data_IF_221889159744
#
_entry.id   IF_221889159744
#
_cell.length_a   1.000
_cell.length_b   1.000
_cell.length_c   1.000
_cell.angle_alpha   90.00
_cell.angle_beta   90.00
_cell.angle_gamma   90.00
#
_symmetry.space_group_name_H-M   'P 1'
#
loop_
_entity.id
_entity.type
_entity.pdbx_description
1 polymer ?
#
# COMPACT_ATOMS: atom_id res chain seq x y z
N UNK A 1 -0.33 15.72 -0.32
CA UNK A 1 0.59 16.12 -0.65
C UNK A 1 1.21 15.25 -1.78
N UNK A 2 1.93 16.15 -2.98
CA UNK A 2 2.26 15.21 -4.21
C UNK A 2 3.52 13.96 -3.63
N UNK A 3 3.24 13.17 -4.26
CA UNK A 3 3.94 12.09 -3.88
C UNK A 3 4.50 10.89 -5.40
N UNK A 4 5.29 10.29 -5.23
CA UNK A 4 5.61 9.24 -6.26
C UNK A 4 5.91 7.57 -5.32
N UNK A 5 4.93 6.73 -6.41
CA UNK A 5 5.89 5.46 -6.25
C UNK A 5 7.12 5.38 -6.91
N UNK A 6 8.06 5.01 -6.66
CA UNK A 6 9.29 5.00 -7.64
C UNK A 6 9.84 3.46 -7.02
N UNK A 7 10.04 2.21 -8.45
CA UNK A 7 10.08 1.48 -8.63
C UNK A 7 11.97 1.34 -8.76
N UNK A 8 12.85 -0.09 -8.45
CA UNK A 8 13.82 0.01 -9.02
C UNK A 8 14.62 0.14 -9.91
N UNK A 9 13.84 -0.18 -11.13
CA UNK A 9 14.08 -0.28 -12.18
C UNK A 9 13.72 1.42 -12.51
N UNK A 10 13.55 2.49 -11.95
CA UNK A 10 13.69 3.68 -12.25
C UNK A 10 11.97 4.32 -13.01
N UNK A 11 11.35 3.43 -12.89
CA UNK A 11 9.73 3.66 -13.04
C UNK A 11 9.40 4.59 -12.13
N UNK A 12 8.14 5.65 -12.68
CA UNK A 12 7.70 6.35 -11.46
C UNK A 12 6.09 7.08 -11.66
N UNK A 13 5.42 6.54 -10.58
CA UNK A 13 3.80 6.75 -10.73
C UNK A 13 3.62 7.43 -10.01
N UNK A 14 3.23 8.66 -10.19
CA UNK A 14 2.79 10.13 -9.04
C UNK A 14 1.53 9.46 -9.04
N UNK A 15 1.40 10.70 -7.87
CA UNK A 15 0.02 10.34 -7.47
C UNK A 15 -0.33 12.01 -5.97
N UNK A 16 -1.17 11.26 -5.03
CA UNK A 16 -1.17 12.08 -3.99
C UNK A 16 -0.62 11.08 -2.65
N UNK A 17 -0.09 11.39 -2.00
CA UNK A 17 0.29 11.28 -0.61
C UNK A 17 -0.94 11.79 0.29
N UNK A 18 -1.43 10.46 1.27
CA UNK A 18 -2.12 10.74 2.61
C UNK A 18 -1.49 11.52 3.42
N UNK A 19 -2.34 12.58 3.56
CA UNK A 19 -1.44 13.30 4.76
C UNK A 19 -1.17 12.57 6.11
N UNK A 20 0.11 12.67 6.41
CA UNK A 20 0.97 11.78 7.25
C UNK A 20 1.64 11.01 7.25
N UNK A 21 1.54 10.38 5.97
CA UNK A 21 2.44 9.11 5.37
C UNK A 21 4.02 9.49 5.73
N UNK A 22 4.88 8.55 6.35
CA UNK A 22 6.00 8.45 6.16
C UNK A 22 6.43 8.09 4.73
N UNK A 23 7.64 7.76 4.23
CA UNK A 23 8.34 7.05 3.66
C UNK A 23 8.42 5.70 3.73
N UNK A 24 8.08 4.96 2.46
CA UNK A 24 8.13 3.19 2.98
C UNK A 24 8.52 3.03 1.74
N UNK A 25 9.38 1.48 2.40
CA UNK A 25 10.01 0.66 1.16
C UNK A 25 9.55 -0.99 1.47
N UNK A 26 9.06 -1.14 -0.01
CA UNK A 26 8.44 -2.59 0.30
C UNK A 26 8.53 -3.27 -1.37
N UNK A 27 8.12 -4.82 -1.20
CA UNK A 27 8.08 -5.37 -2.76
C UNK A 27 6.66 -4.71 -3.41
N UNK A 28 6.88 -4.59 -4.42
CA UNK A 28 5.55 -4.14 -4.73
C UNK A 28 4.80 -5.28 -5.46
N UNK A 29 3.41 -5.25 -5.05
CA UNK A 29 2.29 -6.02 -5.69
C UNK A 29 1.13 -5.43 -6.09
N UNK A 30 0.28 -6.10 -7.06
CA UNK A 30 -0.57 -5.54 -6.60
C UNK A 30 -2.07 -6.56 -7.11
N UNK A 31 -3.08 -6.62 -6.92
CA UNK A 31 -4.33 -7.11 -6.71
C UNK A 31 -5.52 -6.28 -7.86
N UNK A 32 -6.42 -7.88 -7.99
CA UNK A 32 -7.56 -7.21 -8.86
C UNK A 32 -8.33 -7.19 -8.15
N UNK A 33 -9.01 -7.92 -7.15
CA UNK A 33 -9.77 -7.50 -5.92
C UNK A 33 -10.90 -6.81 -6.32
N UNK A 34 -11.87 -6.70 -6.66
CA UNK A 34 -12.93 -5.54 -6.85
C UNK A 34 -13.54 -5.11 -5.48
N UNK A 35 -13.65 -5.85 -4.59
CA UNK A 35 -13.65 -5.69 -3.01
C UNK A 35 -12.80 -6.60 -1.74
N UNK A 36 -12.98 -6.13 -0.83
CA UNK A 36 -12.00 -6.34 -0.03
C UNK A 36 -10.78 -5.71 0.13
N UNK A 37 -10.79 -4.45 0.59
CA UNK A 37 -9.39 -3.89 0.59
C UNK A 37 -9.33 -3.53 1.78
N UNK A 38 -9.87 -4.12 3.01
CA UNK A 38 -9.59 -4.22 4.32
C UNK A 38 -8.97 -5.22 4.80
N UNK A 39 -9.71 -6.66 4.34
CA UNK A 39 -9.48 -7.96 3.62
C UNK A 39 -7.77 -8.25 3.32
N UNK A 40 -7.50 -7.37 2.13
CA UNK A 40 -6.23 -7.30 1.68
C UNK A 40 -5.09 -6.72 2.72
N UNK A 41 -5.64 -5.61 3.36
CA UNK A 41 -4.48 -4.61 4.19
C UNK A 41 -4.22 -5.57 5.24
N UNK A 42 -5.30 -6.62 5.64
CA UNK A 42 -4.45 -7.14 6.95
C UNK A 42 -5.06 -8.53 6.72
N UNK A 43 -4.31 -9.30 5.24
CA UNK A 43 -3.91 -10.15 4.96
C UNK A 43 -2.45 -10.65 5.19
N UNK A 44 -2.14 -11.46 6.44
CA UNK A 44 -0.41 -11.64 6.33
C UNK A 44 0.59 -12.00 5.45
N UNK A 45 -0.57 -12.71 4.38
CA UNK A 45 0.49 -12.94 3.27
C UNK A 45 0.74 -11.47 2.11
N UNK A 46 0.19 -10.66 2.62
CA UNK A 46 0.98 -9.23 1.94
C UNK A 46 2.03 -8.31 3.19
N UNK A 47 2.29 -8.89 3.86
CA UNK A 47 3.27 -8.69 4.92
C UNK A 47 4.55 -7.84 4.14
N UNK A 48 5.24 -7.19 4.53
CA UNK A 48 6.13 -6.06 4.13
C UNK A 48 5.99 -5.98 2.56
N UNK A 49 4.67 -5.71 2.08
CA UNK A 49 4.58 -5.55 0.78
C UNK A 49 3.83 -4.12 0.67
N UNK A 50 4.33 -3.33 -0.90
CA UNK A 50 3.41 -2.19 -1.08
C UNK A 50 2.49 -2.70 -2.02
N UNK A 51 1.30 -2.48 -1.10
CA UNK A 51 -0.36 -3.48 -2.57
C UNK A 51 -0.84 -2.11 -2.88
N UNK A 52 -0.85 -2.59 -4.55
CA UNK A 52 -1.33 -1.74 -5.16
C UNK A 52 -2.73 -2.11 -5.51
N UNK A 53 -4.37 -1.53 -5.50
CA UNK A 53 -5.08 -2.04 -5.71
C UNK A 53 -5.88 -1.31 -7.33
N UNK A 54 -6.07 -2.23 -7.93
CA UNK A 54 -6.64 -2.12 -9.55
C UNK A 54 -7.94 -1.36 -9.64
N UNK A 55 -8.59 -1.48 -8.34
CA UNK A 55 -10.41 -1.33 -8.28
C UNK A 55 -10.16 0.07 -8.99
N UNK A 56 -11.06 0.70 -9.50
CA UNK A 56 -10.61 2.83 -9.55
C UNK A 56 -11.14 3.27 -8.24
N UNK A 57 -11.96 3.00 -7.44
CA UNK A 57 -12.52 3.29 -6.69
C UNK A 57 -12.45 2.73 -5.06
N UNK A 58 -11.56 2.85 -4.23
CA UNK A 58 -11.21 2.11 -2.74
C UNK A 58 -11.71 3.14 -1.66
N UNK A 59 -12.53 2.18 -0.58
CA UNK A 59 -12.63 3.33 0.84
C UNK A 59 -14.09 3.27 0.74
N UNK A 60 -15.32 2.83 -0.16
CA UNK A 60 -16.65 3.17 -0.68
C UNK A 60 -17.38 2.57 0.61
N UNK A 61 -17.03 1.51 0.74
CA UNK A 61 -18.06 0.70 2.10
C UNK A 61 -17.46 0.81 3.90
N UNK A 62 -16.26 1.87 4.19
CA UNK A 62 -15.43 2.23 4.85
C UNK A 62 -15.00 1.17 5.51
N UNK A 63 -14.43 1.26 6.80
CA UNK A 63 -14.06 -0.16 7.60
C UNK A 63 -14.96 -0.44 8.61
N UNK A 64 -14.52 -1.84 8.93
CA UNK A 64 -15.23 -2.80 10.14
C UNK A 64 -14.53 -3.71 10.49
N UNK A 65 -14.74 -4.19 12.04
CA UNK A 65 -13.87 -4.90 12.64
C UNK A 65 -14.02 -6.27 12.03
N UNK A 66 -15.39 -6.44 11.64
CA UNK A 66 -15.80 -7.94 10.94
C UNK A 66 -15.40 -8.26 9.43
N UNK A 67 -14.54 -7.13 9.18
CA UNK A 67 -13.90 -7.29 7.40
C UNK A 67 -12.15 -7.99 8.26
N UNK A 68 -11.57 -7.60 9.35
CA UNK A 68 -10.39 -8.02 9.32
C UNK A 68 -10.36 -9.36 9.28
N UNK A 69 -8.62 -9.98 8.50
CA UNK A 69 -8.42 -10.89 8.13
C UNK A 69 -7.26 -11.52 9.50
N UNK A 70 -6.89 -10.14 10.51
CA UNK A 70 -5.76 -10.19 11.61
C UNK A 70 -5.99 -9.30 12.54
N UNK A 71 -5.57 -9.24 13.87
CA UNK A 71 -5.87 -8.04 14.69
C UNK A 71 -5.03 -6.78 14.33
N UNK A 72 -4.32 -6.84 12.80
CA UNK A 72 -3.52 -5.60 12.29
C UNK A 72 -2.93 -5.84 11.15
N UNK A 73 -2.99 -4.62 10.38
CA UNK A 73 -2.58 -4.63 9.25
C UNK A 73 -1.06 -4.73 8.97
N UNK A 74 -0.35 -5.44 7.84
CA UNK A 74 0.91 -5.89 7.60
C UNK A 74 0.98 -5.42 6.47
N UNK A 75 1.02 -4.56 5.43
CA UNK A 75 1.43 -3.84 4.29
C UNK A 75 2.29 -2.86 5.03
N UNK A 76 2.81 -2.98 3.88
CA UNK A 76 4.06 -1.55 4.34
C UNK A 76 3.76 -0.45 3.53
N UNK A 77 2.52 -0.08 2.24
CA UNK A 77 2.55 0.90 1.92
C UNK A 77 1.25 0.37 1.15
N UNK A 78 0.15 1.41 0.81
CA UNK A 78 -0.94 1.14 -0.31
C UNK A 78 -1.01 2.37 -1.20
N UNK A 79 -1.34 1.45 -2.62
CA UNK A 79 -1.09 2.56 -3.61
C UNK A 79 -2.90 1.99 -4.31
N UNK A 80 -3.63 2.87 -4.64
CA UNK A 80 -4.63 2.74 -4.97
C UNK A 80 -5.20 3.87 -6.44
N UNK A 81 -6.46 4.06 -6.63
CA UNK A 81 -6.68 4.92 -7.68
C UNK A 81 -7.40 5.92 -7.25
N UNK A 82 -9.08 6.06 -7.15
CA UNK A 82 -9.63 7.23 -6.65
C UNK A 82 -9.95 6.62 -4.55
N UNK A 83 -9.49 7.45 -4.01
CA UNK A 83 -10.07 7.29 -2.60
C UNK A 83 -11.50 8.16 -2.06
N UNK A 84 -12.07 6.92 -1.20
CA UNK A 84 -13.55 7.48 -0.91
C UNK A 84 -13.49 7.90 0.02
N UNK A 85 -13.40 9.53 0.58
CA UNK A 85 -13.66 9.52 1.84
C UNK A 85 -14.92 9.92 2.70
N UNK A 86 -16.18 9.64 2.00
CA UNK A 86 -17.33 9.41 2.52
C UNK A 86 -18.14 7.72 2.38
N UNK A 87 -17.55 6.97 3.23
CA UNK A 87 -17.94 5.84 2.75
C UNK A 87 -20.13 5.97 2.86
N UNK A 88 -20.44 4.98 1.63
CA UNK A 88 -22.03 4.78 1.98
C UNK A 88 -21.91 3.41 2.23
N UNK A 89 -21.90 3.11 3.59
CA UNK A 89 -22.40 1.68 3.89
C UNK A 89 -22.89 1.58 5.65
N UNK A 90 -23.61 1.29 5.50
CA UNK A 90 -24.30 1.07 7.03
C UNK A 90 -23.57 0.18 8.17
N UNK A 91 -22.66 -0.67 7.46
CA UNK A 91 -22.01 -1.41 8.13
C UNK A 91 -20.52 -1.16 8.35
N UNK A 92 -20.59 0.49 8.32
CA UNK A 92 -19.10 1.42 8.30
C UNK A 92 -18.72 1.77 10.07
N UNK A 93 -18.30 1.37 10.26
CA UNK A 93 -17.51 1.79 11.83
C UNK A 93 -16.59 2.95 11.86
N UNK A 94 -15.85 3.37 10.59
CA UNK A 94 -15.35 4.60 10.21
C UNK A 94 -14.71 4.27 8.66
N UNK A 95 -13.69 5.29 8.15
CA UNK A 95 -13.47 5.37 7.19
C UNK A 95 -12.28 5.11 6.90
N UNK A 96 -12.15 4.31 5.56
CA UNK A 96 -10.52 4.34 5.51
C UNK A 96 -9.13 5.03 5.60
N UNK A 97 -9.61 6.28 5.47
CA UNK A 97 -8.52 7.27 6.05
C UNK A 97 -8.47 7.55 7.16
N UNK A 98 -9.35 6.88 8.23
CA UNK A 98 -9.11 6.97 9.82
C UNK A 98 -8.31 5.34 9.97
N UNK A 99 -8.60 4.44 9.66
CA UNK A 99 -8.28 3.11 9.46
C UNK A 99 -6.58 2.99 9.15
N UNK A 100 -6.24 3.68 7.95
CA UNK A 100 -5.24 4.14 7.68
C UNK A 100 -3.95 5.05 8.35
N UNK A 101 -4.61 5.99 9.18
CA UNK A 101 -3.87 7.05 9.84
C UNK A 101 -4.06 5.79 11.37
N UNK A 102 -4.56 5.29 11.57
CA UNK A 102 -4.65 4.41 12.83
C UNK A 102 -3.67 3.77 13.09
N UNK A 103 -3.13 3.03 11.61
CA UNK A 103 -2.36 1.97 11.92
C UNK A 103 -0.70 2.54 10.98
N UNK A 104 -0.73 3.79 10.83
CA UNK A 104 0.56 4.30 10.37
C UNK A 104 0.82 3.62 8.62
N UNK A 105 -0.60 3.52 8.16
CA UNK A 105 -0.08 2.99 6.39
C UNK A 105 0.08 3.87 5.75
N UNK A 106 1.15 4.22 5.25
CA UNK A 106 1.43 5.05 3.83
C UNK A 106 0.35 4.64 2.90
N UNK A 107 0.19 5.56 2.17
CA UNK A 107 -1.12 5.39 1.59
C UNK A 107 -1.15 6.79 0.17
N UNK A 108 -0.55 6.21 -1.28
CA UNK A 108 -0.56 7.45 -2.70
C UNK A 108 -1.90 7.14 -3.18
N UNK A 109 -2.30 7.58 -2.98
CA UNK A 109 -4.03 7.91 -3.98
C UNK A 109 -3.82 8.43 -5.69
N UNK A 110 -4.73 9.06 -6.46
CA UNK A 110 -4.97 9.49 -7.49
C UNK A 110 -3.63 8.82 -8.39
N UNK A 111 -3.25 7.65 -8.49
CA UNK A 111 -2.36 6.65 -9.47
C UNK A 111 -2.93 5.78 -10.48
N UNK A 112 -2.26 6.19 -11.55
CA UNK A 112 -2.46 5.41 -12.40
C UNK A 112 -2.05 3.70 -12.42
N UNK A 113 -2.98 2.89 -11.27
CA UNK A 113 -3.06 1.44 -10.81
C UNK A 113 -2.95 0.29 -12.14
N UNK A 114 -3.41 0.88 -12.94
CA UNK A 114 -3.59 0.24 -13.99
C UNK A 114 -2.11 0.13 -14.71
N UNK A 115 -1.52 1.14 -15.04
CA UNK A 115 -0.36 1.45 -15.20
C UNK A 115 1.37 0.52 -14.40
N UNK A 116 0.68 0.58 -13.12
CA UNK A 116 1.41 0.22 -11.73
C UNK A 116 1.33 -1.66 -12.43
N UNK A 117 -0.01 -2.44 -12.37
CA UNK A 117 -0.22 -3.57 -12.77
C UNK A 117 0.22 -4.10 -13.96
N UNK A 118 -0.06 -3.40 -15.07
CA UNK A 118 0.80 -3.65 -16.39
C UNK A 118 2.23 -3.69 -16.29
N UNK A 119 2.84 -2.98 -15.47
CA UNK A 119 4.61 -2.61 -15.09
C UNK A 119 5.27 -3.77 -14.25
N UNK A 120 4.62 -4.00 -13.38
CA UNK A 120 4.63 -5.62 -12.35
C UNK A 120 4.35 -6.83 -13.48
N UNK A 121 3.16 -6.86 -13.71
CA UNK A 121 2.54 -8.10 -14.54
C UNK A 121 4.18 -8.55 -15.58
N UNK A 122 4.78 -7.15 -16.62
CA UNK A 122 5.66 -7.60 -17.70
C UNK A 122 6.98 -7.77 -16.82
N UNK A 123 7.40 -7.06 -15.78
CA UNK A 123 9.11 -7.03 -15.23
C UNK A 123 8.99 -7.83 -13.96
N UNK A 124 7.55 -8.64 -13.36
CA UNK A 124 7.66 -9.23 -12.47
C UNK A 124 7.94 -8.26 -11.02
N UNK A 125 7.39 -8.94 -10.01
CA UNK A 125 7.51 -8.13 -8.31
C UNK A 125 8.61 -7.79 -8.25
N UNK A 126 8.94 -6.30 -7.79
CA UNK A 126 9.88 -5.36 -7.23
C UNK A 126 9.76 -4.72 -6.36
N UNK A 127 11.14 -4.31 -5.71
CA UNK A 127 11.11 -3.29 -4.39
C UNK A 127 10.71 -1.38 -5.13
N UNK A 128 10.12 -1.31 -4.55
CA UNK A 128 9.46 -0.04 -4.59
C UNK A 128 9.39 0.57 -3.25
N UNK A 129 9.38 2.65 -3.55
CA UNK A 129 9.38 3.24 -2.55
C UNK A 129 8.14 4.06 -2.55
N UNK A 130 7.59 4.40 -1.51
CA UNK A 130 6.92 5.76 -1.60
C UNK A 130 7.34 6.92 -0.55
N UNK A 131 6.94 8.17 -1.75
CA UNK A 131 8.01 8.65 -1.03
C UNK A 131 7.54 10.59 -1.75
N UNK A 132 7.02 11.58 -0.77
CA UNK A 132 7.07 12.50 -1.38
C UNK A 132 7.56 12.90 -2.95
N UNK A 133 6.93 14.09 -3.56
CA UNK A 133 7.76 14.05 -4.89
C UNK A 133 9.04 15.37 -4.70
N UNK A 134 9.19 15.67 -3.82
CA UNK A 134 10.48 16.54 -3.40
C UNK A 134 11.61 16.04 -2.99
N UNK A 135 11.32 14.54 -2.77
CA UNK A 135 12.37 13.53 -2.07
C UNK A 135 13.42 13.82 -3.20
N UNK A 136 14.49 13.73 -3.09
CA UNK A 136 16.16 13.51 -3.26
C UNK A 136 16.07 11.68 -3.84
N UNK A 137 17.05 12.35 -5.20
CA UNK A 137 17.14 11.19 -5.68
C UNK A 137 18.14 10.18 -4.98
N UNK A 138 19.32 10.54 -3.95
CA UNK A 138 20.13 9.73 -2.89
C UNK A 138 19.34 9.38 -2.08
N UNK A 139 18.66 9.72 -1.14
CA UNK A 139 17.36 9.20 -0.61
C UNK A 139 16.53 8.19 -1.24
N UNK A 140 16.05 8.49 -2.47
CA UNK A 140 15.21 7.63 -2.74
C UNK A 140 16.16 6.36 -3.28
N UNK A 141 17.47 6.22 -3.53
CA UNK A 141 18.48 5.22 -3.77
C UNK A 141 18.73 4.56 -2.46
N UNK A 142 19.14 5.66 -1.40
CA UNK A 142 19.28 4.70 0.09
C UNK A 142 18.34 3.91 0.36
N UNK A 143 16.78 4.65 0.48
CA UNK A 143 15.34 3.75 0.81
C UNK A 143 15.17 2.30 -0.08
N UNK A 144 15.63 2.60 -1.44
CA UNK A 144 15.68 1.10 -2.47
C UNK A 144 16.96 0.31 -2.33
N UNK A 145 18.14 0.71 -1.50
CA UNK A 145 19.46 -0.26 -1.16
C UNK A 145 18.66 -0.79 0.15
N UNK A 146 17.74 -1.25 1.02
CA UNK A 146 17.48 -1.15 2.22
C UNK A 146 17.32 -2.45 1.65
N UNK A 147 17.72 -3.93 2.81
CA UNK A 147 17.78 -5.30 2.18
C UNK A 147 15.45 -5.20 2.93
N UNK A 148 15.26 -5.78 2.28
CA UNK A 148 14.25 -6.57 2.33
C UNK A 148 13.92 -7.96 3.08
N UNK A 149 13.18 -8.36 4.19
CA UNK A 149 13.18 -9.74 4.70
C UNK A 149 12.89 -10.65 3.39
N UNK A 150 13.45 -11.91 3.48
CA UNK A 150 13.13 -13.04 2.63
C UNK A 150 12.15 -13.53 2.82
N UNK A 151 11.32 -13.82 1.40
CA UNK A 151 9.59 -14.19 1.79
C UNK A 151 9.44 -15.69 2.41
N UNK A 152 10.87 -16.04 2.63
CA UNK A 152 10.67 -17.89 3.19
C UNK A 152 10.44 -17.51 4.72
N UNK A 153 10.90 -16.33 5.30
CA UNK A 153 10.51 -16.55 6.98
C UNK A 153 8.92 -16.04 7.37
N UNK A 154 7.85 -16.29 6.42
CA UNK A 154 6.41 -15.90 6.80
C UNK A 154 5.57 -17.12 7.62
N UNK A 155 6.10 -18.05 7.66
CA UNK A 155 5.36 -19.23 7.78
C UNK A 155 4.84 -19.48 9.59
N UNK A 156 5.79 -18.79 10.66
CA UNK A 156 5.52 -18.61 12.04
C UNK A 156 5.86 -17.44 12.59
N UNK A 157 5.72 -16.13 12.24
CA UNK A 157 6.30 -15.11 12.88
C UNK A 157 5.99 -13.94 12.50
N UNK A 158 5.09 -13.88 11.59
CA UNK A 158 4.40 -12.71 10.65
C UNK A 158 4.53 -11.64 12.10
N UNK A 159 4.27 -11.45 13.15
CA UNK A 159 4.56 -10.51 14.32
C UNK A 159 5.71 -9.62 14.53
N UNK A 160 6.60 -10.86 14.26
CA UNK A 160 8.16 -9.92 14.40
C UNK A 160 8.92 -8.97 13.71
N UNK A 161 8.07 -8.81 12.04
CA UNK A 161 8.59 -8.57 10.96
C UNK A 161 8.46 -7.31 10.81
N UNK A 162 7.09 -7.08 11.52
CA UNK A 162 5.97 -5.93 10.70
C UNK A 162 5.39 -4.94 12.59
N UNK A 163 6.69 -5.48 13.38
CA UNK A 163 6.74 -4.33 14.54
C UNK A 163 7.65 -3.11 14.08
#
# INVERSE_FOLDING_TARGET
>A
MKGNLILEDGAIFPGTLLQGSAASVGEVVFTTCMTGYQECLTDPSFCGQILTMTYPLIGNYGVAEKFMQAPQPFVRGFVIGELCDLPNNWQSEGTLVDFLHKYHIPCLYDVDTRAVARHIRSAGAMKGVLVPSDTSDEEVRRLLAIELPDDHGYGNDARSLCA
#
